data_IF_334357863261
#
_entry.id   IF_334357863261
#
_cell.length_a   1.000
_cell.length_b   1.000
_cell.length_c   1.000
_cell.angle_alpha   90.00
_cell.angle_beta   90.00
_cell.angle_gamma   90.00
#
_symmetry.space_group_name_H-M   'P 1'
#
loop_
_entity.id
_entity.type
_entity.pdbx_description
1 polymer ?
#
# COMPACT_ATOMS: atom_id res chain seq x y z
N UNK A 1 -6.03 -14.32 14.62
CA UNK A 1 -5.37 -14.58 13.65
C UNK A 1 -5.84 -13.80 12.10
N UNK A 2 -4.51 -12.92 11.95
CA UNK A 2 -4.55 -12.12 11.07
C UNK A 2 -4.16 -12.63 9.82
N UNK A 3 -5.09 -13.51 8.73
CA UNK A 3 -4.75 -13.85 7.41
C UNK A 3 -3.81 -13.02 6.45
N UNK A 4 -2.72 -13.56 6.14
CA UNK A 4 -1.97 -12.78 5.43
C UNK A 4 -2.43 -12.38 4.14
N UNK A 5 -1.94 -11.35 4.02
CA UNK A 5 -2.41 -11.14 2.32
C UNK A 5 -1.69 -11.53 1.12
N UNK A 6 -2.93 -12.16 0.28
CA UNK A 6 -2.93 -12.99 -0.61
C UNK A 6 -2.26 -12.38 -1.53
N UNK A 7 -1.59 -12.80 -3.02
CA UNK A 7 -0.74 -12.28 -3.58
C UNK A 7 -1.38 -11.65 -4.87
N UNK A 8 -2.68 -12.06 -5.01
CA UNK A 8 -3.35 -11.70 -6.05
C UNK A 8 -3.69 -10.43 -6.13
N UNK A 9 -3.60 -10.10 -4.18
CA UNK A 9 -4.49 -8.37 -3.90
C UNK A 9 -3.28 -7.70 -3.78
N UNK A 10 -2.42 -7.93 -3.67
CA UNK A 10 -1.18 -7.21 -3.75
C UNK A 10 -0.49 -6.87 -5.60
N UNK A 11 -1.09 -7.59 -6.69
CA UNK A 11 -0.88 -7.06 -7.66
C UNK A 11 -1.73 -6.42 -8.36
N UNK A 12 -2.89 -6.61 -7.82
CA UNK A 12 -3.83 -5.75 -8.08
C UNK A 12 -3.77 -4.42 -7.67
N UNK A 13 -3.45 -4.15 -6.50
CA UNK A 13 -3.10 -2.87 -6.13
C UNK A 13 -2.23 -2.71 -6.70
N UNK A 14 -0.96 -2.74 -6.86
CA UNK A 14 0.27 -2.09 -7.47
C UNK A 14 0.08 -1.63 -8.63
N UNK A 15 -1.20 -2.63 -9.48
CA UNK A 15 -1.65 -2.37 -11.05
C UNK A 15 -2.31 -1.20 -11.02
N UNK A 16 -2.73 -0.93 -9.79
CA UNK A 16 -3.87 0.17 -9.96
C UNK A 16 -3.08 1.48 -9.58
N UNK A 17 -2.23 1.21 -8.68
CA UNK A 17 -1.33 2.39 -8.56
C UNK A 17 -0.15 2.80 -9.15
N UNK A 18 0.20 1.88 -10.33
CA UNK A 18 0.80 2.19 -11.27
C UNK A 18 0.23 2.86 -12.76
N UNK A 19 -0.89 2.05 -12.64
CA UNK A 19 -2.10 3.42 -13.53
C UNK A 19 -2.25 4.81 -13.36
N UNK A 20 -2.11 4.98 -12.04
CA UNK A 20 -2.53 6.28 -11.47
C UNK A 20 -0.82 7.46 -10.92
N UNK A 21 -0.88 8.27 -11.34
CA UNK A 21 0.14 9.35 -10.77
C UNK A 21 -0.32 9.90 -10.19
N UNK A 22 0.11 9.83 -8.78
CA UNK A 22 -0.18 10.46 -7.49
C UNK A 22 -0.83 9.81 -6.12
N UNK A 23 -0.78 10.65 -5.39
CA UNK A 23 -1.63 10.14 -4.20
C UNK A 23 -2.61 9.53 -4.42
N UNK A 24 -3.17 8.36 -4.09
CA UNK A 24 -4.79 7.85 -4.00
C UNK A 24 -5.15 7.34 -2.69
N UNK A 25 -5.95 8.00 -2.17
CA UNK A 25 -6.97 7.59 -1.01
C UNK A 25 -7.51 6.06 -1.13
N UNK A 26 -7.14 5.32 -0.27
CA UNK A 26 -7.87 4.22 0.09
C UNK A 26 -8.95 3.66 0.10
N UNK A 27 -10.31 4.74 -0.03
CA UNK A 27 -11.74 4.71 -0.69
C UNK A 27 -11.58 4.49 -1.65
N UNK A 28 -11.13 5.20 -2.79
CA UNK A 28 -10.44 4.94 -4.26
C UNK A 28 -10.09 3.79 -4.48
N UNK A 29 -9.09 2.82 -3.93
CA UNK A 29 -8.81 1.90 -4.36
C UNK A 29 -10.07 0.90 -3.43
N UNK A 30 -10.99 0.99 -2.74
CA UNK A 30 -12.26 0.12 -2.39
C UNK A 30 -13.31 0.60 -3.22
N UNK A 31 -13.60 1.33 -4.05
CA UNK A 31 -14.28 1.67 -5.27
C UNK A 31 -13.59 0.52 -6.15
N UNK A 32 -12.99 0.95 -6.96
CA UNK A 32 -12.32 0.38 -8.38
C UNK A 32 -12.26 -0.99 -7.97
N UNK A 33 -11.55 -1.58 -6.96
CA UNK A 33 -11.10 -3.36 -6.99
C UNK A 33 -11.59 -3.89 -5.89
N UNK A 34 -13.23 -3.41 -5.40
CA UNK A 34 -14.32 -3.95 -4.69
C UNK A 34 -13.74 -4.09 -3.63
N UNK A 35 -14.15 -4.99 -2.67
CA UNK A 35 -13.99 -4.77 -0.88
C UNK A 35 -12.89 -6.20 -1.45
N UNK A 36 -11.97 -5.67 -0.16
CA UNK A 36 -10.92 -6.58 0.14
C UNK A 36 -9.80 -5.96 1.29
N UNK A 37 -8.99 -6.52 1.79
CA UNK A 37 -8.24 -6.45 3.05
C UNK A 37 -7.22 -5.45 2.61
N UNK A 38 -7.91 -3.95 1.66
CA UNK A 38 -6.64 -3.36 1.00
C UNK A 38 -5.81 -2.26 2.04
N UNK A 39 -6.22 -2.32 3.38
CA UNK A 39 -5.55 -1.65 4.59
C UNK A 39 -4.54 -2.71 4.95
N UNK A 40 -4.64 -3.61 4.85
CA UNK A 40 -3.34 -4.46 5.16
C UNK A 40 -2.77 -4.79 4.08
N UNK A 41 -2.77 -4.78 2.89
CA UNK A 41 -2.46 -5.08 2.27
C UNK A 41 -1.47 -4.16 1.45
N UNK A 42 -2.36 -2.49 1.80
CA UNK A 42 -1.06 -1.13 1.25
C UNK A 42 -0.05 -1.53 2.72
N UNK A 43 -0.20 -1.68 4.01
CA UNK A 43 0.45 -1.59 5.20
C UNK A 43 2.03 -2.74 5.07
N UNK A 44 1.45 -3.82 4.27
CA UNK A 44 2.23 -5.12 4.30
C UNK A 44 3.65 -4.55 3.27
N UNK A 45 2.80 -3.77 2.05
CA UNK A 45 3.67 -2.96 1.10
C UNK A 45 4.39 -1.96 1.36
N UNK A 46 4.16 -1.06 2.30
CA UNK A 46 5.22 -0.05 2.90
C UNK A 46 6.09 -0.61 3.91
N UNK A 47 5.63 -1.38 4.63
CA UNK A 47 6.51 -2.00 5.80
C UNK A 47 7.75 -3.17 4.58
N UNK A 48 7.32 -3.07 3.65
CA UNK A 48 8.46 -3.59 2.48
C UNK A 48 9.17 -2.71 1.54
N UNK A 49 8.60 -1.29 1.97
CA UNK A 49 9.40 -0.25 1.06
C UNK A 49 8.90 -0.26 -0.19
N UNK A 50 7.80 -0.93 -0.67
CA UNK A 50 7.23 -0.42 -1.95
C UNK A 50 6.40 0.22 -2.16
N UNK A 51 5.94 0.75 -1.39
CA UNK A 51 4.30 2.39 -1.72
C UNK A 51 4.78 2.61 -0.17
N UNK A 52 4.38 4.50 -0.02
CA UNK A 52 4.44 5.32 1.30
C UNK A 52 3.42 5.11 1.43
N UNK A 53 3.05 5.13 2.69
CA UNK A 53 1.15 5.51 3.45
C UNK A 53 1.33 7.18 4.02
N UNK A 54 0.73 8.22 3.28
CA UNK A 54 1.10 9.72 4.26
C UNK A 54 -0.81 9.52 4.56
N UNK A 55 -0.23 9.89 6.22
CA UNK A 55 -1.68 10.47 6.81
C UNK A 55 -2.14 11.53 5.99
N UNK A 56 -3.12 12.00 5.84
CA UNK A 56 -3.60 13.52 6.06
C UNK A 56 -4.67 13.96 7.12
N UNK A 57 -3.70 15.18 7.36
CA UNK A 57 -4.40 15.14 8.82
C UNK A 57 -6.11 16.08 8.64
N UNK A 58 -6.52 15.34 9.57
CA UNK A 58 -8.45 16.26 9.45
C UNK A 58 -8.19 17.53 9.46
N UNK A 59 -8.89 18.05 8.11
CA UNK A 59 -8.65 19.90 7.79
C UNK A 59 -9.94 20.30 8.65
N UNK A 60 -10.18 19.55 9.89
CA UNK A 60 -11.00 20.14 11.07
C UNK A 60 -10.91 19.67 12.80
N UNK A 61 -10.60 21.53 13.07
CA UNK A 61 -11.02 21.29 14.81
C UNK A 61 -12.66 21.20 14.57
N UNK A 62 -12.61 20.35 16.22
CA UNK A 62 -12.09 19.39 16.42
C UNK A 62 -11.50 17.73 15.61
N UNK A 63 -10.85 16.86 15.23
CA UNK A 63 -10.20 16.03 14.69
C UNK A 63 -11.14 14.80 14.69
N UNK A 64 -11.99 14.53 13.91
CA UNK A 64 -13.19 13.51 13.90
C UNK A 64 -12.66 12.51 13.47
N UNK A 65 -11.92 12.42 11.90
CA UNK A 65 -11.00 11.15 11.04
C UNK A 65 -9.96 11.23 10.76
N UNK A 66 -9.07 10.86 11.25
CA UNK A 66 -7.52 10.76 10.43
C UNK A 66 -7.76 10.08 8.69
N UNK A 67 -7.34 10.74 7.81
CA UNK A 67 -7.61 10.30 6.44
C UNK A 67 -6.05 9.72 6.13
N UNK A 68 -6.54 8.23 4.84
CA UNK A 68 -4.86 7.50 5.01
C UNK A 68 -4.77 7.40 3.36
N UNK A 69 -3.39 8.20 3.18
CA UNK A 69 -3.43 8.53 1.49
C UNK A 69 -2.21 7.60 1.36
N UNK A 70 -1.85 6.72 -0.23
CA UNK A 70 -1.08 5.65 -0.40
C UNK A 70 -0.24 6.81 -1.71
N UNK A 71 0.98 6.69 -1.60
CA UNK A 71 2.07 7.32 -2.75
C UNK A 71 2.79 5.92 -2.89
N UNK A 72 3.05 5.85 -4.57
CA UNK A 72 4.04 4.88 -4.95
C UNK A 72 5.73 5.79 -5.08
N UNK A 73 6.77 5.38 -4.40
CA UNK A 73 8.01 6.16 -4.26
C UNK A 73 9.25 5.47 -5.09
N UNK A 74 9.13 4.47 -5.59
CA UNK A 74 10.03 3.83 -6.46
C UNK A 74 9.78 1.97 -6.78
N UNK A 75 9.91 1.93 -7.95
CA UNK A 75 9.96 0.32 -8.56
C UNK A 75 11.21 -0.12 -7.71
N UNK A 76 11.10 -0.86 -6.62
CA UNK A 76 12.47 -2.09 -6.67
C UNK A 76 12.15 -3.14 -6.70
N UNK A 77 13.60 -3.72 -8.01
CA UNK A 77 13.37 -4.94 -8.31
C UNK A 77 13.04 -6.05 -7.33
N UNK A 78 12.41 -7.13 -7.95
CA UNK A 78 11.85 -7.94 -7.58
C UNK A 78 12.79 -8.71 -6.14
N UNK A 79 11.16 -9.52 -5.05
CA UNK A 79 11.82 -10.37 -3.84
C UNK A 79 12.60 -11.03 -4.09
N UNK A 80 12.98 -11.94 -5.10
CA UNK A 80 14.36 -12.77 -5.23
C UNK A 80 15.71 -11.48 -5.11
N UNK A 81 16.04 -10.86 -5.02
CA UNK A 81 17.09 -9.84 -4.83
C UNK A 81 17.16 -9.57 -3.28
N UNK A 82 16.68 -8.72 -2.65
CA UNK A 82 16.73 -8.87 -1.21
C UNK A 82 17.05 -10.49 -0.61
N UNK A 83 16.16 -11.64 -0.99
CA UNK A 83 17.18 -13.01 -0.45
C UNK A 83 18.94 -12.79 -0.43
N UNK A 84 19.37 -12.58 -1.32
CA UNK A 84 20.86 -12.19 -1.97
C UNK A 84 21.34 -11.26 -1.25
N UNK A 85 20.60 -10.41 -0.63
CA UNK A 85 21.21 -9.64 0.26
C UNK A 85 21.34 -9.98 2.01
N UNK A 86 20.26 -10.26 2.62
CA UNK A 86 19.74 -10.45 3.64
C UNK A 86 20.09 -12.27 3.83
N UNK A 87 20.84 -13.00 2.81
CA UNK A 87 21.23 -14.39 3.34
C UNK A 87 22.10 -14.79 3.59
N UNK A 88 23.10 -14.12 3.72
CA UNK A 88 24.55 -14.14 4.76
C UNK A 88 24.70 -13.78 6.02
N UNK A 89 24.07 -14.56 7.24
CA UNK A 89 24.85 -14.46 8.17
C UNK A 89 23.92 -15.82 9.49
#
# INVERSE_FOLDING_TARGET
PATPPTAPNERALLNYLRERRGPIKLTAVRKALGAGPWARVARSLAERGVIDIEHEAPDVEPPQRTRQVIVLTRELPSLQERRRIFGRA
#
